data_IF_805365037749
#
_entry.id   IF_805365037749
#
_cell.length_a   1.000
_cell.length_b   1.000
_cell.length_c   1.000
_cell.angle_alpha   90.00
_cell.angle_beta   90.00
_cell.angle_gamma   90.00
#
_symmetry.space_group_name_H-M   'P 1'
#
loop_
_entity.id
_entity.type
_entity.pdbx_description
1 polymer ?
#
# COMPACT_ATOMS: atom_id res chain seq x y z
N UNK A 1 9.94 9.20 17.40
CA UNK A 1 9.68 10.78 16.56
C UNK A 1 7.80 10.86 16.42
N UNK A 2 7.36 9.69 15.62
CA UNK A 2 6.39 9.62 15.45
C UNK A 2 5.55 8.71 16.52
N UNK A 3 5.89 8.63 17.85
CA UNK A 3 5.28 7.93 18.73
C UNK A 3 3.81 7.23 19.20
N UNK A 4 4.27 6.26 17.60
CA UNK A 4 2.93 5.57 17.05
C UNK A 4 3.35 3.84 17.75
N UNK A 5 2.14 2.89 17.62
CA UNK A 5 2.58 2.04 18.06
C UNK A 5 3.63 1.14 16.99
N UNK A 6 4.01 -0.23 17.57
CA UNK A 6 4.70 -0.83 16.55
C UNK A 6 4.20 -1.87 15.98
N UNK A 7 4.96 -1.92 14.82
CA UNK A 7 4.22 -2.52 13.46
C UNK A 7 3.35 -1.52 12.59
N UNK A 8 3.57 -0.39 12.77
CA UNK A 8 2.79 0.82 11.79
C UNK A 8 4.23 1.81 11.26
N UNK A 9 4.07 1.80 10.29
CA UNK A 9 4.80 2.69 9.03
C UNK A 9 4.41 3.02 7.87
N UNK A 10 4.95 4.15 7.29
CA UNK A 10 4.54 4.33 5.99
C UNK A 10 5.79 5.25 5.01
N UNK A 11 5.00 5.09 3.41
CA UNK A 11 6.77 5.93 2.75
C UNK A 11 5.78 6.54 1.85
N UNK A 12 6.60 7.45 1.76
CA UNK A 12 6.05 8.60 0.70
C UNK A 12 6.21 8.68 -0.59
N UNK A 13 6.33 8.35 -1.93
CA UNK A 13 6.89 8.28 -3.21
C UNK A 13 6.46 9.26 -3.69
N UNK A 14 7.14 10.35 -4.83
CA UNK A 14 7.41 11.26 -5.82
C UNK A 14 6.42 10.26 -6.75
N UNK A 15 5.67 11.10 -7.29
CA UNK A 15 4.62 10.62 -9.07
C UNK A 15 5.65 10.14 -9.99
N UNK A 16 6.84 10.64 -10.40
CA UNK A 16 8.10 10.28 -11.04
C UNK A 16 8.56 8.69 -11.14
N UNK A 17 8.52 8.32 -9.26
CA UNK A 17 8.85 7.52 -8.93
C UNK A 17 7.62 6.45 -8.66
N UNK A 18 6.68 6.92 -8.55
CA UNK A 18 5.65 5.44 -9.30
C UNK A 18 4.94 5.53 -9.95
N UNK A 19 5.37 6.76 -11.46
CA UNK A 19 4.89 5.42 -12.36
C UNK A 19 5.96 4.57 -13.00
N UNK A 20 7.75 4.85 -12.08
CA UNK A 20 8.65 4.14 -13.01
C UNK A 20 8.86 2.75 -11.88
N UNK A 21 8.25 2.81 -11.08
CA UNK A 21 8.12 1.35 -9.85
C UNK A 21 7.50 0.80 -10.21
N UNK A 22 7.76 -0.65 -10.46
CA UNK A 22 6.58 -1.47 -10.27
C UNK A 22 6.90 -2.99 -8.75
N UNK A 23 5.54 -3.85 -8.35
CA UNK A 23 5.19 -3.89 -7.52
C UNK A 23 6.28 -5.08 -7.26
N UNK A 24 6.46 -5.73 -6.33
CA UNK A 24 7.58 -6.73 -6.03
C UNK A 24 6.62 -7.44 -5.10
N UNK A 25 6.75 -7.12 -3.63
CA UNK A 25 5.42 -7.71 -3.26
C UNK A 25 4.09 -7.28 -3.07
N UNK A 26 3.16 -8.14 -3.51
CA UNK A 26 1.67 -7.97 -3.64
C UNK A 26 0.79 -8.65 -3.32
N UNK A 27 -0.62 -8.25 -3.49
CA UNK A 27 -1.66 -9.32 -3.06
C UNK A 27 -3.36 -8.20 -3.14
N UNK A 28 -4.11 -9.20 -2.72
CA UNK A 28 -5.67 -8.39 -3.38
C UNK A 28 -5.40 -6.78 -2.98
N UNK A 29 -5.07 -6.72 -1.81
CA UNK A 29 -4.83 -4.44 -1.66
C UNK A 29 -3.87 -4.11 -3.07
N UNK A 30 -3.30 -4.60 -3.55
CA UNK A 30 -2.67 -4.15 -4.46
C UNK A 30 -3.12 -3.67 -5.82
N UNK A 31 -3.77 -4.71 -6.04
CA UNK A 31 -4.99 -4.30 -6.98
C UNK A 31 -6.42 -3.58 -7.02
N UNK A 32 -6.74 -2.88 -8.20
CA UNK A 32 -8.13 -2.55 -8.27
C UNK A 32 -8.98 -3.22 -8.65
N UNK A 33 -8.88 -4.71 -9.11
CA UNK A 33 -9.99 -5.19 -9.42
C UNK A 33 -9.18 -6.70 -9.62
N UNK A 34 -9.32 -7.41 -8.00
CA UNK A 34 -9.11 -8.39 -8.02
C UNK A 34 -9.75 -10.06 -9.10
N UNK A 35 -10.89 -9.62 -9.49
CA UNK A 35 -11.92 -10.64 -10.31
C UNK A 35 -11.71 -9.67 -11.43
N UNK A 36 -10.38 -9.40 -12.32
CA UNK A 36 -9.88 -8.88 -13.39
C UNK A 36 -8.99 -9.73 -14.13
N UNK A 37 -9.51 -10.18 -14.94
CA UNK A 37 -8.40 -11.20 -15.81
C UNK A 37 -6.79 -10.43 -16.38
N UNK A 38 -7.29 -9.03 -16.38
CA UNK A 38 -6.34 -7.34 -16.56
C UNK A 38 -5.99 -7.27 -15.27
N UNK A 39 -5.13 -7.59 -14.50
CA UNK A 39 -5.01 -7.45 -13.13
C UNK A 39 -4.65 -6.11 -13.29
N UNK A 40 -4.93 -4.91 -13.01
CA UNK A 40 -4.66 -3.12 -13.03
C UNK A 40 -4.42 -2.64 -11.42
N UNK A 41 -3.40 -2.87 -11.77
CA UNK A 41 -2.51 -1.86 -10.21
C UNK A 41 -3.62 -0.56 -9.77
N UNK A 42 -3.32 -0.05 -8.83
CA UNK A 42 -3.97 1.41 -8.24
C UNK A 42 -2.51 2.37 -9.40
N UNK A 43 -3.34 3.02 -9.11
CA UNK A 43 -2.42 4.29 -10.10
C UNK A 43 -1.64 5.24 -8.89
N UNK A 44 -2.22 5.15 -7.73
CA UNK A 44 -1.56 5.53 -6.27
C UNK A 44 -0.42 4.67 -5.50
N UNK A 45 0.00 5.19 -4.69
CA UNK A 45 0.90 3.96 -3.46
C UNK A 45 0.44 3.10 -3.34
N UNK A 46 -1.03 2.47 -3.17
CA UNK A 46 -1.83 1.59 -2.63
C UNK A 46 -1.18 0.15 -3.87
N UNK A 47 -0.82 0.16 -4.71
CA UNK A 47 -0.35 -0.70 -5.47
C UNK A 47 1.04 -1.73 -4.90
N UNK A 48 1.24 -1.27 -3.42
CA UNK A 48 2.56 -1.26 -3.02
C UNK A 48 1.85 -2.03 -1.30
N UNK A 49 0.88 -2.43 -1.31
CA UNK A 49 0.24 -2.31 -0.25
C UNK A 49 -0.27 -3.99 -0.16
N UNK A 50 -0.15 -5.16 0.28
CA UNK A 50 -0.37 -6.27 -0.13
C UNK A 50 -1.53 -6.92 0.84
N UNK A 51 -1.57 -6.92 1.71
CA UNK A 51 -3.14 -7.64 2.15
C UNK A 51 -3.32 -7.29 3.26
N UNK A 52 -4.25 -8.31 4.14
CA UNK A 52 -4.93 -7.97 5.30
C UNK A 52 -3.73 -7.58 6.44
N UNK A 53 -4.44 -6.61 7.29
CA UNK A 53 -2.74 -6.22 8.42
C UNK A 53 -3.36 -5.67 9.88
N UNK A 54 -2.98 -5.55 10.54
CA UNK A 54 -3.14 -4.75 11.93
C UNK A 54 -3.93 -3.42 12.15
N UNK A 55 -4.95 -3.46 11.20
CA UNK A 55 -5.96 -2.24 11.48
C UNK A 55 -6.48 -1.37 12.65
N UNK A 56 -6.53 -1.88 13.51
CA UNK A 56 -6.08 -1.52 15.23
C UNK A 56 -5.16 -0.64 15.42
N UNK A 57 -3.99 -0.55 14.75
CA UNK A 57 -2.69 0.19 14.61
C UNK A 57 -3.22 1.44 14.27
N UNK A 58 -3.80 1.33 13.59
CA UNK A 58 -4.05 2.92 12.73
C UNK A 58 -4.39 4.02 13.42
N UNK A 59 -5.76 3.63 14.57
CA UNK A 59 -5.66 4.37 15.68
C UNK A 59 -5.30 5.11 16.03
N UNK A 60 -3.87 4.63 16.00
CA UNK A 60 -2.07 5.65 16.58
C UNK A 60 -2.34 6.47 15.77
N UNK A 61 -2.46 6.79 14.74
CA UNK A 61 -2.14 7.83 13.65
C UNK A 61 -2.87 9.03 13.77
N UNK A 62 -3.52 8.92 14.46
CA UNK A 62 -4.85 10.20 14.65
C UNK A 62 -4.64 11.54 15.56
#
# INVERSE_FOLDING_TARGET
WCCGPEGLGGVALSERVLEQSQPTVIGWRSLRNENSSGSQWHHDGRRFEVATSCIPLGAGLR
#
